data_IF_163327993246
#
_entry.id   IF_163327993246
#
_cell.length_a   1.000
_cell.length_b   1.000
_cell.length_c   1.000
_cell.angle_alpha   90.00
_cell.angle_beta   90.00
_cell.angle_gamma   90.00
#
_symmetry.space_group_name_H-M   'P 1'
#
loop_
_entity.id
_entity.type
_entity.pdbx_description
1 polymer ?
#
# COMPACT_ATOMS: atom_id res chain seq x y z
N UNK A 1 57.03 21.00 39.11
CA UNK A 1 57.49 20.56 38.19
C UNK A 1 56.92 19.09 37.57
N UNK A 2 56.13 19.00 36.52
CA UNK A 2 55.34 19.39 36.12
C UNK A 2 54.28 19.91 36.19
N UNK A 3 53.19 21.12 35.29
CA UNK A 3 52.81 20.73 34.03
C UNK A 3 52.59 19.78 33.01
N UNK A 4 51.20 19.55 32.34
CA UNK A 4 50.09 20.14 32.45
C UNK A 4 50.40 20.61 31.21
N UNK A 5 48.82 19.71 30.79
CA UNK A 5 48.22 19.56 29.42
C UNK A 5 46.93 19.53 29.72
N UNK A 6 45.21 20.31 28.98
CA UNK A 6 44.51 20.10 28.77
C UNK A 6 44.27 20.01 27.89
N UNK A 7 43.01 19.65 27.25
CA UNK A 7 41.86 20.14 26.09
C UNK A 7 42.97 18.85 24.95
N UNK A 8 42.10 18.47 24.17
CA UNK A 8 41.74 18.78 22.99
C UNK A 8 40.30 17.99 22.69
N UNK A 9 39.34 18.69 22.01
CA UNK A 9 37.86 18.01 21.56
C UNK A 9 37.60 17.70 20.87
N UNK A 10 36.99 16.11 20.09
CA UNK A 10 36.47 15.94 18.94
C UNK A 10 35.32 17.03 18.26
N UNK A 11 35.59 17.86 17.65
CA UNK A 11 34.12 18.77 17.59
C UNK A 11 34.80 19.95 16.37
N UNK A 12 35.83 19.91 15.83
CA UNK A 12 37.09 20.51 14.94
C UNK A 12 37.26 20.11 13.77
N UNK A 13 36.20 19.26 13.08
CA UNK A 13 36.69 19.06 11.87
C UNK A 13 35.55 19.15 11.12
N UNK A 14 35.08 20.16 9.76
CA UNK A 14 34.44 20.40 9.18
C UNK A 14 33.27 21.26 9.62
N UNK A 15 33.80 22.79 9.62
CA UNK A 15 33.37 24.07 9.65
C UNK A 15 34.35 24.76 8.23
N UNK A 16 33.86 23.77 7.46
CA UNK A 16 34.43 24.05 5.78
C UNK A 16 33.80 25.60 5.81
N UNK A 17 34.52 26.29 5.22
CA UNK A 17 34.03 28.21 4.90
C UNK A 17 32.47 27.95 4.13
N UNK A 18 31.66 27.75 4.01
CA UNK A 18 30.46 27.31 3.53
C UNK A 18 29.81 28.56 2.65
N UNK A 19 30.19 29.43 1.48
CA UNK A 19 29.64 30.86 0.98
C UNK A 19 28.22 30.35 0.88
N UNK A 20 27.23 30.93 0.99
CA UNK A 20 25.89 30.70 0.61
C UNK A 20 25.55 30.81 -0.79
N UNK A 21 24.96 29.85 -1.84
CA UNK A 21 25.00 30.32 -3.34
C UNK A 21 24.05 31.56 -3.73
N UNK A 22 23.13 31.75 -2.55
CA UNK A 22 22.16 33.18 -2.87
C UNK A 22 21.54 32.83 -0.66
N UNK A 23 21.39 34.27 -0.71
CA UNK A 23 20.85 35.34 0.42
C UNK A 23 19.88 33.86 1.15
N UNK A 24 18.96 33.52 0.92
CA UNK A 24 18.09 32.47 1.26
C UNK A 24 17.97 31.21 0.13
N UNK A 25 17.89 30.22 0.99
CA UNK A 25 18.12 28.71 0.56
C UNK A 25 18.69 28.01 0.85
N UNK A 26 18.33 26.52 0.64
CA UNK A 26 18.81 24.90 1.22
C UNK A 26 19.64 24.51 0.22
N UNK A 27 21.02 24.27 0.89
CA UNK A 27 21.76 23.44 -0.39
C UNK A 27 22.41 22.36 0.51
N UNK A 28 22.92 21.35 -0.43
CA UNK A 28 23.74 20.07 -0.07
C UNK A 28 25.08 20.24 0.54
N UNK A 29 25.13 19.49 1.34
CA UNK A 29 26.85 19.08 2.23
C UNK A 29 27.56 18.50 0.85
N UNK A 30 28.93 18.81 0.82
CA UNK A 30 29.41 18.33 -0.46
C UNK A 30 29.70 17.17 -0.31
N UNK A 31 29.80 16.36 1.14
CA UNK A 31 30.11 14.97 1.22
C UNK A 31 28.73 13.97 1.88
N UNK A 32 28.44 14.40 2.48
CA UNK A 32 27.08 14.29 3.03
C UNK A 32 25.61 14.20 3.25
N UNK A 33 25.12 12.81 2.84
CA UNK A 33 23.52 12.92 2.00
C UNK A 33 22.34 13.50 2.58
N UNK A 34 23.03 13.42 4.12
CA UNK A 34 21.79 13.52 4.99
C UNK A 34 22.12 15.21 5.55
N UNK A 35 22.98 15.59 5.46
CA UNK A 35 23.16 17.10 5.42
C UNK A 35 23.03 18.04 4.14
N UNK A 36 22.59 19.57 4.71
CA UNK A 36 22.44 20.96 3.86
C UNK A 36 22.50 21.84 4.85
N UNK A 37 22.90 23.15 4.02
CA UNK A 37 23.00 23.86 4.88
C UNK A 37 21.96 25.14 4.61
N UNK A 38 21.58 25.47 5.23
CA UNK A 38 19.73 26.44 5.46
C UNK A 38 20.63 28.07 5.54
N UNK A 39 20.76 28.50 4.44
CA UNK A 39 20.61 29.85 4.40
C UNK A 39 19.94 31.01 4.37
N UNK A 40 20.28 31.58 5.20
CA UNK A 40 18.94 32.81 5.70
C UNK A 40 20.31 34.19 5.19
N UNK A 41 19.40 35.42 4.94
CA UNK A 41 20.40 36.42 4.73
C UNK A 41 21.97 37.00 4.24
N UNK A 42 22.10 35.33 4.01
CA UNK A 42 23.57 34.99 3.50
C UNK A 42 24.66 34.13 4.52
N UNK A 43 23.68 34.39 5.67
CA UNK A 43 24.30 33.19 6.56
C UNK A 43 23.73 32.25 6.71
N UNK A 44 24.86 30.65 6.13
CA UNK A 44 24.94 29.58 6.50
C UNK A 44 24.74 28.79 7.91
N UNK A 45 23.51 28.34 8.23
CA UNK A 45 23.55 27.14 9.40
C UNK A 45 23.60 25.86 8.78
N UNK A 46 24.51 24.98 9.18
CA UNK A 46 24.89 23.71 9.16
C UNK A 46 23.23 22.65 9.57
N UNK A 47 22.62 22.04 8.87
CA UNK A 47 21.62 20.94 9.63
C UNK A 47 21.35 19.52 8.90
N UNK A 48 20.93 18.61 9.52
CA UNK A 48 20.55 17.57 9.24
C UNK A 48 19.45 17.27 8.68
N UNK A 49 19.15 16.29 8.25
CA UNK A 49 17.85 15.54 7.55
C UNK A 49 17.84 14.56 8.92
N UNK A 50 16.24 13.88 9.65
CA UNK A 50 16.33 13.11 10.83
C UNK A 50 16.96 11.35 10.10
N UNK A 51 17.12 11.08 11.08
CA UNK A 51 18.27 9.82 11.21
C UNK A 51 17.48 8.75 10.04
N UNK A 52 18.37 8.54 8.89
CA UNK A 52 17.28 7.48 8.19
C UNK A 52 16.50 8.00 6.80
N UNK A 53 16.48 9.37 6.53
CA UNK A 53 16.67 10.61 5.75
C UNK A 53 17.30 10.98 4.79
N UNK A 54 17.41 11.22 3.22
CA UNK A 54 18.59 12.13 3.05
C UNK A 54 18.17 13.60 2.34
N UNK A 55 18.74 15.02 2.14
CA UNK A 55 18.12 15.79 1.54
C UNK A 55 18.36 15.79 0.18
N UNK A 56 17.18 16.03 -0.57
CA UNK A 56 17.18 15.63 -2.26
C UNK A 56 17.17 17.52 -2.31
N UNK A 57 18.35 17.91 -3.32
CA UNK A 57 18.90 19.21 -3.64
C UNK A 57 18.30 19.81 -4.93
N UNK A 58 16.80 18.73 -5.51
CA UNK A 58 16.96 19.10 -6.95
C UNK A 58 16.20 20.42 -6.93
N UNK A 59 15.73 21.16 -5.61
CA UNK A 59 14.93 22.23 -5.45
C UNK A 59 15.68 23.60 -3.86
N UNK A 60 16.02 24.17 -4.35
CA UNK A 60 17.00 25.25 -3.37
C UNK A 60 16.25 25.58 -2.68
N UNK A 61 14.66 26.40 -2.91
CA UNK A 61 13.63 26.83 -2.44
C UNK A 61 12.66 26.20 -1.11
N UNK A 62 13.22 24.74 -1.17
CA UNK A 62 12.73 24.24 0.27
C UNK A 62 13.43 23.35 1.02
N UNK A 63 12.91 23.31 2.41
CA UNK A 63 13.82 21.97 3.21
C UNK A 63 13.32 20.71 2.65
N UNK A 64 14.29 19.83 1.57
CA UNK A 64 13.47 18.67 1.28
C UNK A 64 13.97 17.11 1.74
N UNK A 65 13.77 16.92 2.80
CA UNK A 65 14.36 15.81 3.43
C UNK A 65 13.01 14.49 3.02
N UNK A 66 14.07 13.54 2.25
CA UNK A 66 13.31 12.74 1.65
C UNK A 66 13.86 10.94 2.37
N UNK A 67 13.20 9.81 2.03
CA UNK A 67 13.64 8.70 2.28
C UNK A 67 15.08 8.58 1.43
N UNK A 68 15.94 7.96 2.27
CA UNK A 68 17.38 7.60 1.49
C UNK A 68 17.56 6.84 0.23
N UNK A 69 16.24 5.75 -0.26
CA UNK A 69 16.02 5.41 -1.33
C UNK A 69 15.11 6.16 -2.47
N UNK A 70 14.69 7.53 -2.28
CA UNK A 70 14.66 8.31 -3.01
C UNK A 70 15.25 9.02 -3.55
N UNK A 71 16.85 9.87 -3.21
CA UNK A 71 17.43 10.48 -3.43
C UNK A 71 18.88 9.84 -3.69
N UNK A 72 19.52 10.29 -4.88
CA UNK A 72 20.75 10.05 -4.80
C UNK A 72 21.82 10.39 -4.27
N UNK A 73 22.28 9.75 -3.78
CA UNK A 73 23.46 9.84 -2.55
C UNK A 73 25.11 9.39 -2.89
N UNK A 74 25.07 9.17 -4.46
CA UNK A 74 26.51 8.64 -4.99
C UNK A 74 27.51 9.42 -4.70
N UNK A 75 27.49 10.66 -4.96
CA UNK A 75 28.60 11.66 -5.22
C UNK A 75 28.76 12.32 -3.37
N UNK A 76 27.82 11.64 -3.07
CA UNK A 76 27.71 12.43 -1.26
C UNK A 76 27.79 11.04 -0.44
N UNK A 77 28.37 10.06 -0.12
CA UNK A 77 28.02 8.86 0.70
C UNK A 77 27.84 8.90 1.87
N UNK A 78 28.39 9.61 2.80
CA UNK A 78 28.30 9.58 4.01
C UNK A 78 26.97 10.26 4.45
N UNK A 79 26.77 9.62 6.10
CA UNK A 79 25.25 9.46 6.49
C UNK A 79 25.82 9.70 8.07
N UNK A 80 24.70 10.06 9.05
CA UNK A 80 24.69 9.81 10.12
C UNK A 80 25.00 8.34 10.81
N UNK A 81 25.56 8.10 11.82
CA UNK A 81 25.47 6.74 12.31
C UNK A 81 24.24 6.26 12.40
N UNK A 82 23.80 5.09 12.10
CA UNK A 82 21.80 4.58 12.38
C UNK A 82 21.41 4.94 13.79
N UNK A 83 20.53 5.12 14.06
CA UNK A 83 19.91 5.20 15.18
C UNK A 83 18.65 4.08 15.28
N UNK A 84 19.18 2.69 15.93
CA UNK A 84 17.92 1.75 15.72
C UNK A 84 16.92 1.44 16.98
N UNK A 85 15.90 1.35 16.57
CA UNK A 85 14.54 0.72 17.62
C UNK A 85 14.01 -0.08 17.25
N UNK A 86 12.93 -0.89 18.26
CA UNK A 86 12.47 -2.48 17.64
C UNK A 86 11.93 -2.04 16.65
N UNK A 87 12.24 -2.97 15.33
CA UNK A 87 11.97 -2.62 14.20
C UNK A 87 12.22 -1.83 13.08
N UNK A 88 12.82 -0.88 13.73
CA UNK A 88 13.24 0.59 12.52
C UNK A 88 14.80 0.51 12.99
N UNK A 89 15.43 -0.16 11.84
CA UNK A 89 17.01 0.30 11.89
C UNK A 89 17.62 1.90 11.83
N UNK A 90 17.04 2.73 11.38
CA UNK A 90 16.82 3.95 11.75
C UNK A 90 15.32 4.50 12.24
N UNK A 91 15.46 5.57 12.42
CA UNK A 91 14.17 6.57 13.33
C UNK A 91 13.32 6.45 12.42
N UNK A 92 13.63 7.14 10.92
CA UNK A 92 12.52 6.91 9.70
C UNK A 92 13.28 6.00 8.69
N UNK A 93 11.89 5.56 8.17
CA UNK A 93 12.19 4.28 6.88
C UNK A 93 11.16 3.27 6.74
N UNK A 94 11.02 2.52 5.50
CA UNK A 94 10.45 1.43 5.17
C UNK A 94 11.32 0.22 5.40
N UNK A 95 10.83 -0.83 6.01
CA UNK A 95 11.68 -2.25 6.71
C UNK A 95 10.99 -3.31 6.34
N UNK A 96 11.30 -4.22 6.13
CA UNK A 96 11.05 -5.63 5.74
C UNK A 96 10.77 -5.78 7.51
N UNK A 97 9.92 -7.12 7.70
CA UNK A 97 10.25 -7.76 8.68
C UNK A 97 10.88 -9.27 8.68
N UNK A 98 12.05 -9.46 9.61
CA UNK A 98 13.24 -10.07 9.73
C UNK A 98 12.41 -11.91 9.20
N UNK A 99 11.23 -12.32 10.46
CA UNK A 99 10.57 -13.80 9.90
C UNK A 99 9.63 -13.82 9.11
N UNK A 100 8.81 -12.95 9.00
CA UNK A 100 7.38 -12.30 8.58
C UNK A 100 7.40 -11.66 7.00
N UNK A 101 7.89 -12.54 5.87
CA UNK A 101 7.86 -11.72 4.90
C UNK A 101 6.46 -11.22 3.73
N UNK A 102 5.40 -11.31 4.32
CA UNK A 102 4.26 -10.61 4.01
C UNK A 102 4.18 -9.33 5.07
N UNK A 103 4.82 -8.93 6.28
CA UNK A 103 4.81 -7.74 7.18
C UNK A 103 5.91 -6.73 6.55
N UNK A 104 5.54 -5.40 6.70
CA UNK A 104 6.76 -4.36 6.92
C UNK A 104 6.37 -3.61 7.76
N UNK A 105 7.72 -2.99 8.27
CA UNK A 105 7.11 -1.51 9.35
C UNK A 105 7.63 -0.50 8.63
N UNK A 106 6.66 0.54 8.97
CA UNK A 106 7.08 1.74 8.88
C UNK A 106 7.16 2.80 9.99
N UNK A 107 8.51 3.40 9.95
CA UNK A 107 8.84 3.90 11.00
C UNK A 107 8.95 5.48 10.77
N UNK A 108 8.52 6.24 12.37
CA UNK A 108 8.58 7.74 12.21
C UNK A 108 9.46 7.68 13.74
N UNK A 109 9.96 8.53 13.33
CA UNK A 109 11.12 8.95 15.21
C UNK A 109 11.22 7.48 15.61
N UNK A 110 11.55 6.76 14.92
CA UNK A 110 11.91 5.20 15.85
C UNK A 110 10.75 4.54 16.54
N UNK A 111 8.98 5.13 16.22
CA UNK A 111 8.29 4.30 16.47
C UNK A 111 7.46 3.60 15.25
N UNK A 112 7.23 2.75 15.57
CA UNK A 112 7.09 1.49 14.25
C UNK A 112 5.62 0.79 14.41
N UNK A 113 4.79 1.17 12.97
CA UNK A 113 4.09 0.72 12.76
C UNK A 113 3.97 -0.52 11.73
N UNK A 114 3.39 -1.38 12.06
CA UNK A 114 3.18 -2.48 11.55
C UNK A 114 2.36 -2.95 10.51
N UNK A 115 2.73 -2.89 9.21
CA UNK A 115 1.46 -3.13 8.11
C UNK A 115 1.96 -4.77 7.39
N UNK A 116 1.11 -5.30 6.98
CA UNK A 116 0.71 -6.43 6.10
C UNK A 116 0.46 -6.11 4.63
N UNK A 117 1.06 -6.50 4.20
CA UNK A 117 0.88 -7.15 2.43
C UNK A 117 -0.53 -8.08 2.18
N UNK A 118 -1.14 -8.13 1.49
CA UNK A 118 -2.55 -9.12 1.36
C UNK A 118 -1.82 -10.26 1.61
N UNK A 119 -2.84 -11.20 1.73
CA UNK A 119 -2.40 -12.67 1.65
C UNK A 119 -1.50 -13.06 0.31
N UNK A 120 -0.72 -13.81 -0.02
CA UNK A 120 0.42 -14.49 -0.90
C UNK A 120 1.05 -13.43 -1.28
N UNK A 121 1.09 -12.29 -1.34
CA UNK A 121 2.52 -11.08 -1.52
C UNK A 121 3.10 -10.92 -0.47
N UNK A 122 4.32 -10.38 -0.69
CA UNK A 122 5.52 -10.34 0.11
C UNK A 122 6.09 -8.86 0.05
N UNK A 123 6.43 -8.05 1.12
CA UNK A 123 7.40 -6.86 1.00
C UNK A 123 8.15 -6.45 0.16
N UNK A 124 8.58 -6.38 -1.31
CA UNK A 124 9.70 -6.29 -2.03
C UNK A 124 10.50 -4.89 -1.09
N UNK A 125 11.74 -5.14 -0.73
CA UNK A 125 12.45 -3.91 -0.04
C UNK A 125 13.26 -3.27 -1.58
N UNK A 126 13.13 -3.83 -2.33
CA UNK A 126 13.81 -3.17 -4.06
C UNK A 126 12.35 -2.22 -4.45
N UNK A 127 11.52 -2.54 -4.70
CA UNK A 127 10.44 -2.03 -5.83
C UNK A 127 9.56 -1.21 -4.23
N UNK A 128 9.64 -1.37 -3.03
CA UNK A 128 9.02 -0.74 -1.74
C UNK A 128 7.41 -0.96 -1.77
N UNK A 129 7.27 -2.00 -2.67
CA UNK A 129 5.82 -2.79 -2.74
C UNK A 129 5.57 -4.15 -2.49
N UNK A 130 4.33 -4.24 -1.89
CA UNK A 130 4.45 -5.78 -1.90
C UNK A 130 4.47 -6.08 -3.15
N UNK A 131 4.63 -7.27 -3.44
CA UNK A 131 4.67 -8.16 -4.82
C UNK A 131 4.91 -9.77 -4.44
N UNK A 132 4.60 -10.14 -5.73
CA UNK A 132 4.34 -12.17 -5.25
C UNK A 132 5.52 -12.67 -4.73
N UNK A 133 5.52 -13.30 -3.85
CA UNK A 133 6.79 -13.96 -2.86
C UNK A 133 7.18 -14.71 -3.92
N UNK A 134 6.80 -15.12 -5.40
CA UNK A 134 7.80 -15.63 -6.06
C UNK A 134 8.60 -14.76 -6.61
N UNK A 135 8.26 -13.56 -6.80
CA UNK A 135 9.64 -12.83 -6.89
C UNK A 135 10.36 -12.08 -6.40
N UNK A 136 10.20 -12.76 -4.72
CA UNK A 136 11.64 -12.59 -3.81
C UNK A 136 11.99 -13.72 -3.41
N UNK A 137 13.24 -13.95 -3.93
CA UNK A 137 13.45 -15.52 -3.74
C UNK A 137 13.91 -15.82 -1.84
N UNK A 138 14.25 -14.85 -1.64
CA UNK A 138 14.27 -14.91 0.18
C UNK A 138 13.11 -15.45 0.71
N UNK A 139 12.06 -15.09 0.37
CA UNK A 139 10.50 -15.43 0.56
C UNK A 139 10.36 -16.69 -0.05
N UNK A 140 10.67 -17.33 -0.91
CA UNK A 140 10.23 -18.64 -1.40
C UNK A 140 9.58 -19.56 -0.74
N UNK A 141 10.67 -20.13 0.29
CA UNK A 141 10.42 -20.88 1.40
C UNK A 141 8.86 -20.72 2.36
N UNK A 142 9.13 -19.80 2.78
CA UNK A 142 7.72 -18.86 3.32
C UNK A 142 6.22 -19.67 2.64
N UNK A 143 6.44 -19.08 1.02
CA UNK A 143 4.95 -19.39 -0.04
C UNK A 143 5.25 -20.92 0.37
N UNK A 144 6.61 -21.49 -0.46
CA UNK A 144 6.21 -22.88 -0.06
C UNK A 144 5.43 -24.39 0.72
N UNK A 145 5.72 -22.94 2.49
CA UNK A 145 5.41 -23.72 3.63
C UNK A 145 3.94 -23.46 3.43
N UNK A 146 3.17 -22.17 3.13
CA UNK A 146 1.78 -21.82 3.14
C UNK A 146 1.21 -22.48 1.93
N UNK A 147 2.02 -23.04 0.89
CA UNK A 147 0.99 -23.93 -0.03
C UNK A 147 1.06 -25.49 0.44
N UNK A 148 1.40 -26.16 1.34
CA UNK A 148 1.43 -27.25 1.35
C UNK A 148 0.26 -28.18 1.85
N UNK A 149 -0.90 -27.45 2.47
CA UNK A 149 -2.42 -27.79 2.54
C UNK A 149 -3.22 -28.06 1.30
N UNK A 150 -2.82 -27.05 0.49
CA UNK A 150 -3.44 -26.88 -0.62
C UNK A 150 -2.89 -27.04 -2.22
N UNK A 151 -3.11 -28.23 -3.10
CA UNK A 151 -2.86 -28.05 -3.82
C UNK A 151 -3.56 -27.99 -5.15
N UNK A 152 -3.14 -27.17 -6.57
CA UNK A 152 -4.20 -27.04 -7.54
C UNK A 152 -4.77 -28.25 -8.40
N UNK A 153 -5.99 -28.36 -8.49
CA UNK A 153 -6.74 -29.88 -9.47
C UNK A 153 -5.81 -29.64 -11.14
N UNK A 154 -5.82 -30.85 -11.13
CA UNK A 154 -5.17 -30.80 -12.44
C UNK A 154 -5.87 -30.34 -13.93
N UNK A 155 -4.73 -30.32 -14.79
CA UNK A 155 -5.29 -29.34 -16.17
C UNK A 155 -6.42 -30.23 -16.59
N UNK A 156 -7.37 -30.27 -16.87
CA UNK A 156 -8.66 -30.55 -17.60
C UNK A 156 -9.49 -31.51 -16.27
N UNK A 157 -9.51 -31.29 -15.18
CA UNK A 157 -10.31 -31.87 -14.28
C UNK A 157 -11.67 -30.46 -14.04
N UNK A 158 -11.06 -29.64 -14.13
CA UNK A 158 -11.85 -28.79 -13.82
C UNK A 158 -12.27 -28.16 -15.55
N UNK A 159 -14.10 -27.70 -15.12
CA UNK A 159 -14.59 -27.23 -16.08
C UNK A 159 -14.51 -25.57 -16.72
N UNK A 160 -13.21 -25.00 -15.36
CA UNK A 160 -12.62 -23.43 -15.61
C UNK A 160 -11.95 -23.19 -17.01
N UNK A 161 -13.05 -23.03 -17.73
CA UNK A 161 -12.47 -22.35 -19.38
C UNK A 161 -12.00 -21.37 -19.88
N UNK A 162 -11.27 -21.21 -18.17
CA UNK A 162 -10.22 -20.00 -17.92
C UNK A 162 -8.73 -20.00 -18.18
N UNK A 163 -7.61 -19.00 -17.72
CA UNK A 163 -6.62 -19.12 -17.49
C UNK A 163 -6.34 -19.67 -15.99
N UNK A 164 -7.46 -19.67 -15.39
CA UNK A 164 -7.16 -19.79 -13.39
C UNK A 164 -8.78 -20.34 -13.17
N UNK A 165 -8.56 -21.31 -11.95
CA UNK A 165 -10.01 -21.39 -11.07
C UNK A 165 -9.04 -20.76 -9.79
N UNK A 166 -10.73 -20.22 -9.10
CA UNK A 166 -10.32 -20.33 -7.83
C UNK A 166 -11.20 -21.20 -6.14
N UNK A 167 -10.34 -21.22 -5.78
CA UNK A 167 -10.68 -22.73 -4.16
C UNK A 167 -10.34 -21.59 -3.26
N UNK A 168 -11.57 -22.52 -2.17
CA UNK A 168 -11.90 -21.84 -1.14
C UNK A 168 -10.13 -21.87 0.26
N UNK A 169 -10.02 -21.03 0.61
CA UNK A 169 -9.24 -21.64 1.53
C UNK A 169 -9.74 -21.80 3.10
N UNK A 170 -9.40 -23.13 3.79
CA UNK A 170 -9.92 -24.05 4.41
C UNK A 170 -9.99 -23.70 5.90
N UNK A 171 -9.20 -23.14 6.08
CA UNK A 171 -8.60 -21.89 7.34
C UNK A 171 -9.39 -20.80 7.87
N UNK A 172 -10.04 -19.97 6.64
CA UNK A 172 -10.31 -18.67 6.70
C UNK A 172 -11.13 -18.64 5.82
N UNK A 173 -11.81 -17.99 6.17
CA UNK A 173 -13.38 -17.48 5.39
C UNK A 173 -13.11 -16.20 3.87
N UNK A 174 -12.39 -15.67 4.75
CA UNK A 174 -11.80 -14.18 3.23
C UNK A 174 -10.38 -15.13 2.37
N UNK A 175 -9.87 -15.25 2.66
CA UNK A 175 -9.05 -16.30 1.98
C UNK A 175 -9.04 -16.95 0.87
N UNK A 176 -8.64 -17.03 0.13
CA UNK A 176 -8.97 -18.28 -1.31
C UNK A 176 -7.82 -17.99 -2.20
N UNK A 177 -7.52 -19.28 -2.94
CA UNK A 177 -6.40 -19.58 -3.70
C UNK A 177 -6.93 -19.46 -5.03
N UNK A 178 -5.69 -18.73 -5.64
CA UNK A 178 -6.02 -18.53 -7.23
C UNK A 178 -4.90 -19.53 -7.72
N UNK A 179 -5.57 -20.89 -8.42
CA UNK A 179 -5.04 -21.30 -9.21
C UNK A 179 -4.08 -21.11 -10.72
N UNK A 180 -3.15 -20.87 -10.98
CA UNK A 180 -2.80 -19.98 -12.01
C UNK A 180 -1.11 -21.24 -12.67
N UNK A 181 -1.02 -21.30 -13.78
CA UNK A 181 -0.45 -22.56 -14.53
C UNK A 181 -0.52 -23.87 -13.35
N UNK A 182 -1.13 -24.01 -12.68
CA UNK A 182 -1.10 -25.17 -11.21
C UNK A 182 -0.43 -24.22 -10.50
N UNK A 183 0.47 -23.54 -10.51
CA UNK A 183 0.85 -22.56 -8.66
C UNK A 183 -0.42 -22.09 -8.10
N UNK A 184 -0.64 -22.75 -7.18
CA UNK A 184 -1.86 -21.86 -6.18
C UNK A 184 -1.16 -20.56 -5.55
N UNK A 185 -1.76 -19.75 -5.65
CA UNK A 185 -1.79 -18.33 -5.00
C UNK A 185 -2.88 -17.58 -4.35
N UNK A 186 -1.82 -17.56 -3.27
CA UNK A 186 -3.16 -17.35 -1.85
C UNK A 186 -3.84 -15.46 -2.66
N UNK A 187 -5.16 -15.69 -2.09
CA UNK A 187 -5.52 -14.14 -1.77
C UNK A 187 -6.59 -13.91 -1.05
N UNK A 188 -7.00 -12.47 -0.42
CA UNK A 188 -7.45 -12.08 -0.03
C UNK A 188 -9.12 -11.19 -0.38
N UNK A 189 -10.25 -11.78 0.16
CA UNK A 189 -11.27 -10.79 -0.02
C UNK A 189 -10.88 -8.99 0.60
N UNK A 190 -11.60 -8.43 0.19
CA UNK A 190 -11.92 -6.84 0.62
C UNK A 190 -12.36 -6.93 1.51
N UNK A 191 -11.72 -6.13 2.84
CA UNK A 191 -12.44 -5.80 4.15
C UNK A 191 -14.04 -5.99 3.85
N UNK A 192 -15.04 -6.39 4.95
CA UNK A 192 -16.65 -6.97 5.08
C UNK A 192 -16.45 -8.00 4.00
N UNK A 193 -16.06 -8.90 3.42
CA UNK A 193 -17.38 -10.01 2.68
C UNK A 193 -15.63 -10.93 2.54
N UNK A 194 -16.18 -12.15 2.06
CA UNK A 194 -16.05 -13.85 2.51
C UNK A 194 -15.86 -14.14 0.68
N UNK A 195 -14.99 -15.41 0.78
CA UNK A 195 -15.15 -16.08 -0.41
C UNK A 195 -15.99 -17.07 0.10
N UNK A 196 -17.30 -16.56 -1.32
CA UNK A 196 -18.22 -17.75 -1.88
C UNK A 196 -17.56 -18.49 -2.97
N UNK A 197 -17.90 -19.84 -2.77
CA UNK A 197 -17.98 -21.19 -4.03
C UNK A 197 -19.23 -20.65 -5.01
N UNK A 198 -18.64 -20.46 -6.10
CA UNK A 198 -19.84 -20.58 -7.25
C UNK A 198 -20.98 -21.66 -7.15
N UNK A 199 -21.61 -22.13 -8.20
CA UNK A 199 -22.19 -23.25 -8.60
C UNK A 199 -21.48 -24.01 -9.48
N UNK A 200 -20.18 -23.71 -9.88
CA UNK A 200 -19.02 -24.61 -10.61
C UNK A 200 -17.73 -24.76 -9.91
N UNK A 201 -17.52 -25.70 -9.95
CA UNK A 201 -15.65 -25.45 -9.32
C UNK A 201 -15.00 -25.23 -10.44
N UNK A 202 -14.23 -24.08 -9.31
CA UNK A 202 -13.32 -23.21 -10.08
C UNK A 202 -13.78 -21.86 -9.87
N UNK A 203 -14.84 -21.22 -9.83
CA UNK A 203 -15.86 -20.33 -10.27
C UNK A 203 -16.24 -19.60 -8.90
N UNK A 204 -15.42 -19.29 -7.95
CA UNK A 204 -15.82 -18.37 -6.68
C UNK A 204 -15.59 -17.27 -6.71
N UNK A 205 -16.45 -16.53 -5.76
CA UNK A 205 -16.09 -14.98 -5.76
C UNK A 205 -16.10 -14.37 -4.63
N UNK A 206 -16.08 -13.10 -4.02
CA UNK A 206 -16.26 -12.27 -2.79
C UNK A 206 -17.56 -12.47 -2.49
N UNK A 207 -18.32 -12.31 -1.20
CA UNK A 207 -19.61 -12.13 -0.89
C UNK A 207 -20.00 -11.77 0.44
N UNK A 208 -20.91 -11.11 0.62
CA UNK A 208 -21.60 -10.99 2.01
C UNK A 208 -21.55 -12.12 3.02
N UNK A 209 -21.02 -12.18 3.98
CA UNK A 209 -20.15 -13.29 5.00
C UNK A 209 -21.99 -14.19 5.20
N UNK A 210 -23.02 -13.75 5.41
CA UNK A 210 -24.14 -13.81 5.51
C UNK A 210 -24.73 -15.07 4.14
N UNK A 211 -24.22 -14.60 3.16
CA UNK A 211 -24.46 -15.27 1.67
C UNK A 211 -23.76 -16.58 1.86
N UNK A 212 -22.30 -17.36 2.62
CA UNK A 212 -21.61 -18.28 2.99
C UNK A 212 -21.94 -19.31 4.06
N UNK A 213 -22.27 -20.18 3.91
CA UNK A 213 -22.49 -21.14 5.10
C UNK A 213 -21.41 -21.50 6.07
N UNK A 214 -21.61 -20.87 7.66
CA UNK A 214 -20.48 -21.32 8.14
C UNK A 214 -19.26 -19.91 8.28
N UNK A 215 -19.30 -19.08 7.63
CA UNK A 215 -18.70 -17.86 7.71
C UNK A 215 -19.76 -16.40 7.98
N UNK A 216 -20.83 -16.92 8.90
CA UNK A 216 -21.89 -15.48 8.68
C UNK A 216 -21.55 -14.94 9.88
N UNK A 217 -21.05 -15.18 10.91
CA UNK A 217 -20.21 -14.34 12.25
C UNK A 217 -19.03 -13.90 11.93
N UNK A 218 -18.11 -14.23 10.50
CA UNK A 218 -16.78 -14.02 10.67
C UNK A 218 -15.97 -12.24 10.93
N UNK A 219 -16.80 -11.81 10.92
CA UNK A 219 -16.61 -10.17 11.08
C UNK A 219 -17.06 -9.75 12.89
N UNK A 220 -18.02 -10.90 12.65
CA UNK A 220 -18.06 -10.57 14.72
C UNK A 220 -19.48 -9.40 14.79
N UNK A 221 -19.05 -8.52 15.76
CA UNK A 221 -19.51 -7.48 16.40
C UNK A 221 -18.94 -5.98 15.72
N UNK A 222 -18.04 -6.27 14.84
CA UNK A 222 -16.93 -5.14 14.13
C UNK A 222 -17.55 -3.91 13.47
N UNK A 223 -17.54 -2.88 13.53
CA UNK A 223 -18.23 -1.84 12.81
C UNK A 223 -17.65 -1.66 11.18
N UNK A 224 -18.58 -2.68 10.24
CA UNK A 224 -17.51 -2.49 8.66
C UNK A 224 -17.82 -1.26 8.34
N UNK A 225 -18.54 -0.45 8.39
CA UNK A 225 -19.35 0.41 7.90
C UNK A 225 -17.49 2.01 8.06
N UNK A 226 -17.63 2.09 9.78
CA UNK A 226 -15.88 2.36 10.06
C UNK A 226 -14.73 2.01 8.88
N UNK A 227 -14.63 1.16 8.97
CA UNK A 227 -13.68 0.16 8.44
C UNK A 227 -13.69 0.08 6.90
N UNK A 228 -14.85 0.71 6.23
CA UNK A 228 -14.78 0.87 4.57
C UNK A 228 -14.67 2.00 4.75
N UNK A 229 -15.22 3.18 5.25
CA UNK A 229 -14.47 4.96 5.11
C UNK A 229 -13.22 4.90 5.27
N UNK A 230 -12.59 4.10 6.34
CA UNK A 230 -10.89 4.46 6.21
C UNK A 230 -10.39 3.84 5.30
N UNK A 231 -10.44 2.28 4.97
CA UNK A 231 -9.78 2.32 3.42
C UNK A 231 -10.22 2.65 2.41
N UNK A 232 -11.25 3.72 2.14
CA UNK A 232 -11.37 4.39 0.76
C UNK A 232 -10.42 5.58 1.32
N UNK A 233 -10.11 5.87 2.18
CA UNK A 233 -9.47 7.14 2.05
C UNK A 233 -7.99 6.72 2.36
N UNK A 234 -7.98 5.18 2.74
CA UNK A 234 -6.25 4.90 2.04
C UNK A 234 -5.62 4.61 1.15
N UNK A 235 -7.10 3.75 -0.01
CA UNK A 235 -7.16 4.11 -1.41
C UNK A 235 -6.87 5.55 -2.38
N UNK A 236 -7.26 6.60 -1.48
CA UNK A 236 -7.26 7.60 -1.76
C UNK A 236 -5.55 8.61 -1.36
N UNK A 237 -5.15 7.61 -0.67
CA UNK A 237 -2.91 8.49 -1.07
C UNK A 237 -2.37 8.14 -2.08
N UNK A 238 -3.24 7.33 -3.30
CA UNK A 238 -2.07 7.32 -4.65
C UNK A 238 -1.43 6.41 -5.26
N UNK A 239 -1.63 5.00 -5.07
CA UNK A 239 -1.45 3.99 -6.19
C UNK A 239 -2.42 3.78 -6.91
N UNK A 240 -2.67 4.71 -8.15
CA UNK A 240 -3.35 4.65 -9.48
C UNK A 240 -2.92 3.44 -9.93
N UNK A 241 -3.89 2.51 -10.54
CA UNK A 241 -4.12 1.68 -11.60
C UNK A 241 -5.51 2.33 -12.12
N UNK A 242 -5.39 1.94 -13.76
CA UNK A 242 -5.94 3.08 -14.77
C UNK A 242 -7.07 2.47 -15.19
N UNK A 243 -8.12 3.32 -15.12
CA UNK A 243 -9.13 3.74 -15.90
C UNK A 243 -10.12 2.57 -16.24
N UNK A 244 -11.38 2.86 -16.04
CA UNK A 244 -12.85 2.53 -16.64
C UNK A 244 -13.22 3.27 -15.91
N UNK A 245 -14.25 4.56 -16.60
CA UNK A 245 -15.20 5.46 -15.99
C UNK A 245 -16.88 4.70 -15.70
N UNK A 246 -17.76 5.06 -14.57
CA UNK A 246 -18.67 4.09 -14.06
C UNK A 246 -19.73 5.19 -14.43
N UNK A 247 -20.48 4.38 -15.53
CA UNK A 247 -21.85 5.28 -16.35
C UNK A 247 -23.14 5.70 -15.05
N UNK A 248 -23.16 7.32 -15.11
CA UNK A 248 -23.81 7.59 -14.22
C UNK A 248 -25.26 6.99 -14.41
N UNK A 249 -26.03 6.56 -13.38
CA UNK A 249 -27.92 6.03 -13.39
C UNK A 249 -28.18 7.37 -12.91
N UNK A 250 -29.05 7.76 -13.77
CA UNK A 250 -30.10 8.92 -12.85
C UNK A 250 -31.30 8.55 -12.72
N UNK A 251 -31.46 8.82 -11.35
CA UNK A 251 -32.78 8.71 -10.78
C UNK A 251 -33.87 9.31 -11.59
N UNK A 252 -34.92 8.20 -11.60
CA UNK A 252 -36.59 8.68 -11.93
C UNK A 252 -37.31 9.60 -11.06
N UNK A 253 -37.72 10.78 -11.91
CA UNK A 253 -38.72 11.41 -11.06
C UNK A 253 -40.07 10.97 -10.60
N UNK A 254 -40.95 11.35 -9.77
CA UNK A 254 -42.32 10.53 -10.10
C UNK A 254 -43.25 11.39 -10.56
N UNK A 255 -44.37 10.32 -11.46
CA UNK A 255 -45.41 10.93 -12.12
C UNK A 255 -46.18 12.18 -11.44
N UNK A 256 -46.58 12.97 -12.20
CA UNK A 256 -47.82 14.18 -10.90
C UNK A 256 -48.99 13.29 -12.03
N UNK A 257 -49.83 13.25 -11.72
CA UNK A 257 -51.37 12.87 -12.10
C UNK A 257 -52.07 14.56 -12.85
N UNK A 258 -52.65 14.53 -13.80
CA UNK A 258 -53.89 15.20 -14.29
C UNK A 258 -54.88 15.08 -15.25
N UNK A 259 -56.41 14.72 -14.65
CA UNK A 259 -57.27 14.62 -15.22
C UNK A 259 -58.36 15.95 -15.80
N UNK A 260 -58.22 15.71 -17.31
CA UNK A 260 -59.47 16.36 -17.48
C UNK A 260 -59.87 15.22 -18.59
N UNK A 261 -61.49 15.76 -18.72
CA UNK A 261 -62.43 14.83 -19.32
C UNK A 261 -63.52 15.48 -20.43
N UNK A 262 -64.03 14.46 -20.98
CA UNK A 262 -65.36 14.86 -22.20
C UNK A 262 -64.69 15.01 -23.66
N UNK A 263 -65.48 15.00 -25.29
CA UNK A 263 -66.47 14.14 -25.33
C UNK A 263 -66.52 14.12 -26.97
N UNK A 264 -67.45 13.21 -27.87
CA UNK A 264 -68.79 12.94 -27.06
C UNK A 264 -68.96 11.73 -28.83
N UNK A 265 -70.48 10.98 -28.46
CA UNK A 265 -71.05 10.49 -29.69
C UNK A 265 -70.32 9.60 -30.83
N UNK A 266 -70.90 8.41 -30.84
CA UNK A 266 -71.85 7.86 -31.64
C UNK A 266 -71.34 7.15 -32.94
N UNK A 267 -72.18 5.99 -33.48
CA UNK A 267 -72.09 5.27 -34.55
C UNK A 267 -71.30 4.39 -35.06
N UNK A 268 -71.27 3.19 -35.45
CA UNK A 268 -72.93 2.01 -36.29
C UNK A 268 -72.29 0.94 -36.30
N UNK A 269 -73.53 0.24 -36.68
CA UNK A 269 -73.02 -0.71 -36.32
C UNK A 269 -73.00 -1.77 -38.19
N UNK A 270 -72.47 -3.11 -37.62
CA UNK A 270 -72.64 -4.28 -38.62
C UNK A 270 -72.16 -5.32 -38.41
N UNK A 271 -73.21 -6.58 -38.59
CA UNK A 271 -72.76 -7.83 -38.45
C UNK A 271 -71.61 -8.92 -39.17
N UNK A 272 -71.32 -9.83 -38.95
CA UNK A 272 -71.11 -10.95 -40.21
C UNK A 272 -69.75 -11.47 -39.94
N UNK A 273 -69.47 -12.81 -40.08
CA UNK A 273 -70.20 -14.03 -39.82
C UNK A 273 -68.97 -15.25 -38.92
#
# INVERSE_FOLDING_TARGET
MCAGLAQESAQDFAYEDFDCPKDNGFFAHATQCDAYWSCEDGTPEFRLCGNGLAFDNKNDSRENCNYLFAVDCTDRPELEPAISTPHCPNLYGIFPDPDDCSVFWSCWDGEASRYACTPGLAYDRKSRVCNWMDNIPECKAQRDAMQQDFACPAAGELTATGSFSRHPHHEDCRQYFVCLDGVAREYGCPIGTVFKIGNQDGFGQCSDPEDVPGCEDYYGDLDLDSFRRSQLLLGNLGLQDGGSAPSAHRPRRPAAATADAAADAAADTATQA
#
